data_IF_397537397895
#
_entry.id   IF_397537397895
#
_cell.length_a   1.000
_cell.length_b   1.000
_cell.length_c   1.000
_cell.angle_alpha   90.00
_cell.angle_beta   90.00
_cell.angle_gamma   90.00
#
_symmetry.space_group_name_H-M   'P 1'
#
loop_
_entity.id
_entity.type
_entity.pdbx_description
1 polymer ?
#
# COMPACT_ATOMS: atom_id res chain seq x y z
N UNK A 1 -21.68 -1.40 -7.90
CA UNK A 1 -20.52 0.06 -7.70
C UNK A 1 -19.37 0.02 -7.02
N UNK A 2 -18.54 -0.81 -6.65
CA UNK A 2 -17.56 -0.83 -6.07
C UNK A 2 -16.84 0.73 -5.79
N UNK A 3 -17.04 1.66 -5.27
CA UNK A 3 -16.74 2.64 -4.59
C UNK A 3 -16.29 2.63 -3.48
N UNK A 4 -14.95 2.48 -2.97
CA UNK A 4 -14.46 2.27 -1.90
C UNK A 4 -14.13 3.75 -1.39
N UNK A 5 -14.84 4.76 -0.59
CA UNK A 5 -14.39 5.91 -0.12
C UNK A 5 -13.27 5.75 0.93
N UNK A 6 -12.45 6.95 1.29
CA UNK A 6 -11.07 7.06 2.07
C UNK A 6 -12.52 6.50 2.94
N UNK A 7 -13.11 6.68 4.33
CA UNK A 7 -13.95 6.30 5.10
C UNK A 7 -13.98 4.70 5.00
N UNK A 8 -14.18 3.85 4.02
CA UNK A 8 -13.96 2.75 3.41
C UNK A 8 -12.60 2.28 3.91
N UNK A 9 -11.59 2.75 3.56
CA UNK A 9 -10.42 2.68 3.51
C UNK A 9 -10.03 2.86 5.28
N UNK A 10 -10.25 3.90 5.75
CA UNK A 10 -10.17 3.86 7.28
C UNK A 10 -10.62 3.05 8.28
N UNK A 11 -11.65 2.79 7.53
CA UNK A 11 -12.48 1.94 8.25
C UNK A 11 -12.21 0.07 8.26
N UNK A 12 -11.63 -0.35 7.16
CA UNK A 12 -10.53 -1.55 6.52
C UNK A 12 -9.54 -1.29 7.65
N UNK A 13 -8.52 -0.18 7.37
CA UNK A 13 -7.40 -0.18 8.02
C UNK A 13 -7.59 -0.32 10.01
N UNK A 14 -8.25 0.17 10.55
CA UNK A 14 -9.18 0.18 11.71
C UNK A 14 -9.05 -1.29 12.12
N UNK A 15 -9.69 -2.22 11.42
CA UNK A 15 -10.51 -3.05 11.65
C UNK A 15 -8.84 -4.19 11.31
N UNK A 16 -8.17 -4.15 10.35
CA UNK A 16 -7.14 -5.10 10.37
C UNK A 16 -6.40 -5.04 11.24
N UNK A 17 -6.15 -3.33 11.68
CA UNK A 17 -5.04 -3.19 12.52
C UNK A 17 -5.62 -3.74 14.32
N UNK A 18 -6.34 -3.66 14.63
CA UNK A 18 -7.49 -4.18 15.67
C UNK A 18 -7.46 -5.99 15.62
N UNK A 19 -7.45 -6.20 14.56
CA UNK A 19 -7.47 -7.92 14.13
C UNK A 19 -5.94 -8.32 14.46
N UNK A 20 -4.75 -8.12 14.08
CA UNK A 20 -3.70 -8.00 13.57
C UNK A 20 -2.97 -7.82 15.35
N UNK A 21 -3.21 -6.66 15.89
CA UNK A 21 -3.04 -6.48 17.27
C UNK A 21 -3.24 -8.02 18.26
N UNK A 22 -4.87 -8.45 17.95
CA UNK A 22 -5.46 -9.25 18.73
C UNK A 22 -4.74 -10.67 18.56
N UNK A 23 -4.23 -11.16 17.55
CA UNK A 23 -3.32 -11.99 17.18
C UNK A 23 -1.79 -11.65 17.69
N UNK A 24 -1.07 -10.98 17.53
CA UNK A 24 0.19 -10.60 18.17
C UNK A 24 0.16 -10.57 19.75
N UNK A 25 -0.75 -10.59 20.27
CA UNK A 25 -1.10 -10.79 21.78
C UNK A 25 -1.39 -11.94 22.24
N UNK A 26 -1.85 -12.78 21.38
CA UNK A 26 -2.13 -14.19 21.76
C UNK A 26 -0.82 -15.00 21.18
N UNK A 27 -0.25 -15.76 22.13
CA UNK A 27 1.10 -16.37 22.11
C UNK A 27 0.93 -17.75 21.63
N UNK A 28 0.19 -18.30 21.03
CA UNK A 28 -0.06 -19.08 20.37
C UNK A 28 -0.19 -18.75 18.97
N UNK A 29 -0.69 -17.93 18.36
CA UNK A 29 -0.83 -17.09 17.12
C UNK A 29 0.00 -16.10 16.58
N UNK A 30 1.07 -15.61 17.27
CA UNK A 30 1.59 -14.30 17.00
C UNK A 30 2.92 -15.22 16.53
N UNK A 31 3.40 -15.85 16.71
CA UNK A 31 4.49 -16.40 15.16
C UNK A 31 3.94 -17.01 14.07
N UNK A 32 2.86 -17.57 14.19
CA UNK A 32 1.78 -17.40 12.88
C UNK A 32 1.48 -16.48 12.09
N UNK A 33 0.81 -15.46 12.98
CA UNK A 33 1.08 -14.25 12.67
C UNK A 33 1.82 -12.89 11.58
N UNK A 34 3.10 -13.45 12.45
CA UNK A 34 4.89 -13.16 11.94
C UNK A 34 5.27 -13.55 10.45
N UNK A 35 4.59 -15.24 10.31
CA UNK A 35 4.64 -15.22 9.52
C UNK A 35 3.92 -15.58 8.14
N UNK A 36 2.78 -15.50 8.42
CA UNK A 36 2.01 -14.46 7.61
C UNK A 36 2.27 -12.82 6.92
N UNK A 37 3.10 -12.08 7.25
CA UNK A 37 4.04 -11.16 7.47
C UNK A 37 5.36 -11.31 6.48
N UNK A 38 5.71 -12.64 6.42
CA UNK A 38 7.15 -13.15 5.95
C UNK A 38 7.88 -12.52 7.10
N UNK A 39 8.33 -12.63 8.93
CA UNK A 39 8.35 -11.95 9.58
C UNK A 39 9.38 -10.58 9.52
N UNK A 40 8.69 -9.57 8.92
CA UNK A 40 8.39 -8.23 9.14
C UNK A 40 9.24 -7.42 10.69
N UNK A 41 10.01 -6.54 10.14
CA UNK A 41 10.50 -5.85 11.45
C UNK A 41 9.62 -5.37 12.41
N UNK A 42 10.12 -5.28 13.89
CA UNK A 42 8.83 -4.79 14.38
C UNK A 42 8.80 -3.65 14.47
N UNK A 43 9.21 -2.78 13.71
CA UNK A 43 9.40 -1.19 13.31
C UNK A 43 8.30 -1.74 12.17
N UNK A 44 8.16 -2.09 11.34
CA UNK A 44 6.68 -2.49 10.33
C UNK A 44 4.83 -2.94 10.73
N UNK A 45 5.74 -3.83 12.12
CA UNK A 45 4.66 -4.25 12.82
C UNK A 45 3.98 -3.43 13.41
N UNK A 46 4.89 -2.57 14.46
CA UNK A 46 4.23 -1.06 14.77
C UNK A 46 3.85 -0.20 14.14
N UNK A 47 4.15 -0.33 13.20
CA UNK A 47 3.68 0.59 11.98
C UNK A 47 1.88 0.14 11.78
N UNK A 48 2.37 -0.47 10.97
CA UNK A 48 0.67 -1.32 10.74
C UNK A 48 -0.75 -1.61 12.00
N UNK A 49 0.26 -1.82 13.47
CA UNK A 49 -0.71 -1.83 14.57
C UNK A 49 -1.27 -0.51 15.29
N UNK A 50 -0.42 0.47 14.81
CA UNK A 50 -0.26 1.93 15.44
C UNK A 50 -1.93 2.14 15.40
N UNK A 51 -2.36 2.81 16.61
CA UNK A 51 -3.81 3.41 16.86
C UNK A 51 -3.48 4.66 16.20
N UNK A 52 -2.11 5.47 16.41
CA UNK A 52 -1.77 6.45 16.08
C UNK A 52 -2.09 6.87 14.41
N UNK A 53 -1.44 5.89 13.41
CA UNK A 53 -1.88 5.88 12.37
C UNK A 53 -3.54 5.87 12.29
N UNK A 54 -4.23 5.19 12.62
CA UNK A 54 -5.58 5.26 12.32
C UNK A 54 -6.32 6.18 12.49
N UNK A 55 -5.82 6.88 14.02
CA UNK A 55 -6.58 7.85 14.26
C UNK A 55 -6.13 9.51 13.16
N UNK A 56 -4.94 9.43 12.64
CA UNK A 56 -4.22 10.48 11.98
C UNK A 56 -5.41 10.49 10.32
N UNK A 57 -5.74 9.36 10.29
CA UNK A 57 -6.46 9.15 8.81
C UNK A 57 -7.59 9.40 9.34
N UNK A 58 -8.83 9.12 10.50
CA UNK A 58 -9.73 9.70 10.73
C UNK A 58 -9.97 11.14 10.74
N UNK A 59 -8.85 11.76 11.43
CA UNK A 59 -8.75 13.35 11.57
C UNK A 59 -8.52 13.55 9.91
N UNK A 60 -7.83 13.37 8.68
CA UNK A 60 -7.54 13.86 7.62
C UNK A 60 -8.95 13.02 7.28
N UNK A 61 -9.51 12.42 7.40
CA UNK A 61 -11.01 12.39 6.88
C UNK A 61 -12.18 13.50 7.13
N UNK A 62 -11.97 14.01 8.21
CA UNK A 62 -12.82 14.62 8.78
C UNK A 62 -12.22 16.36 8.34
N UNK A 63 -11.30 16.46 8.00
CA UNK A 63 -10.95 17.88 7.72
C UNK A 63 -11.26 17.50 5.97
N UNK A 64 -11.44 17.02 5.38
CA UNK A 64 -11.56 16.75 3.82
C UNK A 64 -12.99 17.22 4.13
N UNK A 65 -14.08 16.29 4.65
CA UNK A 65 -15.67 16.22 4.60
C UNK A 65 -15.42 17.88 5.10
N UNK A 66 -14.83 17.91 5.77
CA UNK A 66 -15.28 19.51 6.78
C UNK A 66 -15.31 20.77 5.23
N UNK A 67 -14.22 20.26 4.36
CA UNK A 67 -14.11 21.34 3.69
C UNK A 67 -14.73 21.37 1.80
N UNK A 68 -14.82 20.35 1.73
CA UNK A 68 -16.32 20.07 0.83
C UNK A 68 -17.34 20.44 1.33
N UNK A 69 -17.95 20.17 2.59
CA UNK A 69 -19.07 20.95 2.75
C UNK A 69 -19.23 22.12 2.59
N UNK A 70 -17.99 23.00 2.45
CA UNK A 70 -17.75 24.42 2.44
C UNK A 70 -17.37 24.79 1.07
N UNK A 71 -17.65 24.06 0.17
CA UNK A 71 -17.45 24.20 -1.23
C UNK A 71 -17.65 25.28 -2.07
N UNK A 72 -16.80 26.63 -1.31
CA UNK A 72 -16.90 27.94 -1.79
C UNK A 72 -15.77 28.08 -2.34
N UNK A 73 -15.65 29.54 -2.66
CA UNK A 73 -14.00 30.45 -2.82
C UNK A 73 -13.70 30.14 -1.40
N UNK A 74 -12.24 30.09 -0.99
CA UNK A 74 -11.93 29.81 0.03
C UNK A 74 -10.90 31.39 -0.03
N UNK A 75 -10.43 32.01 1.30
CA UNK A 75 -9.81 33.06 1.19
C UNK A 75 -8.32 32.47 1.02
N UNK A 76 -7.45 33.23 0.90
CA UNK A 76 -5.74 32.80 1.08
C UNK A 76 -5.27 32.63 2.19
N UNK A 77 -5.93 33.36 3.53
CA UNK A 77 -6.04 32.71 4.82
C UNK A 77 -6.86 31.54 5.25
N UNK A 78 -7.61 31.33 4.76
CA UNK A 78 -8.49 30.01 4.86
C UNK A 78 -7.90 28.83 4.55
N UNK A 79 -7.05 28.82 3.15
CA UNK A 79 -6.06 27.96 2.58
C UNK A 79 -4.81 28.07 3.13
N UNK A 80 -4.38 28.68 3.53
CA UNK A 80 -3.41 29.02 4.29
C UNK A 80 -3.41 27.91 5.54
N UNK A 81 -4.39 28.20 6.28
CA UNK A 81 -5.19 27.48 7.31
C UNK A 81 -5.48 25.67 7.06
N UNK A 82 -5.75 25.67 6.39
CA UNK A 82 -6.14 24.37 5.48
C UNK A 82 -4.50 23.07 5.53
N UNK A 83 -3.65 24.33 4.42
CA UNK A 83 -2.33 23.78 4.32
C UNK A 83 -1.74 23.37 5.76
N UNK A 84 -1.40 24.60 6.69
CA UNK A 84 -0.62 23.89 7.90
C UNK A 84 -1.45 22.65 8.40
N UNK A 85 -2.83 22.53 8.54
CA UNK A 85 -3.40 21.90 9.17
C UNK A 85 -3.32 20.22 8.73
N UNK A 86 -3.01 20.03 6.94
CA UNK A 86 -2.52 18.92 6.79
C UNK A 86 -1.23 18.65 6.54
N UNK A 87 -0.18 19.84 6.98
CA UNK A 87 1.14 19.16 7.37
C UNK A 87 1.64 19.03 8.57
N UNK A 88 0.85 19.46 9.62
CA UNK A 88 0.38 18.82 10.98
C UNK A 88 0.28 17.53 11.23
N UNK A 89 -0.71 16.77 10.02
CA UNK A 89 -1.55 15.45 9.94
C UNK A 89 -0.14 14.78 9.69
N UNK A 90 0.52 15.24 8.25
CA UNK A 90 0.99 14.72 7.88
C UNK A 90 2.59 14.11 8.77
N UNK A 91 2.94 15.34 9.15
CA UNK A 91 4.36 15.16 9.89
C UNK A 91 3.83 14.07 11.35
N UNK A 92 2.90 13.88 11.63
CA UNK A 92 2.10 13.07 12.57
C UNK A 92 2.23 11.24 12.64
N UNK A 93 1.88 11.55 10.71
CA UNK A 93 1.93 10.38 10.24
C UNK A 93 3.56 9.92 10.04
N UNK A 94 4.27 10.74 9.77
CA UNK A 94 5.49 10.16 9.31
C UNK A 94 6.38 9.83 10.20
N UNK A 95 5.87 10.59 11.78
CA UNK A 95 6.41 9.96 13.22
C UNK A 95 5.89 8.28 13.43
N UNK A 96 4.24 7.71 13.16
CA UNK A 96 4.34 6.62 13.29
C UNK A 96 5.04 5.63 12.13
N UNK A 97 5.23 6.30 11.07
CA UNK A 97 5.67 5.10 10.06
C UNK A 97 6.85 4.86 10.32
N UNK A 98 7.80 6.35 10.91
CA UNK A 98 9.37 6.26 10.99
C UNK A 98 10.32 5.25 10.24
N UNK A 99 11.31 4.13 10.68
CA UNK A 99 11.49 3.43 9.65
C UNK A 99 11.39 2.14 9.81
N UNK A 100 9.76 1.95 9.61
CA UNK A 100 8.75 0.86 9.04
C UNK A 100 9.60 0.26 8.09
N UNK A 101 9.84 1.16 7.05
CA UNK A 101 10.27 0.89 5.24
C UNK A 101 11.52 0.44 5.41
N UNK A 102 12.51 1.27 6.15
CA UNK A 102 13.81 0.84 6.16
C UNK A 102 14.37 -0.07 5.17
N UNK A 103 13.81 -1.34 5.92
CA UNK A 103 14.43 -2.85 5.58
C UNK A 103 13.01 -3.40 4.82
N UNK A 104 11.94 -2.78 4.33
CA UNK A 104 11.12 -3.25 3.58
C UNK A 104 11.00 -2.71 2.13
N UNK A 105 11.17 -2.95 0.93
CA UNK A 105 11.16 -3.51 -0.32
C UNK A 105 9.75 -3.67 -1.03
N UNK A 106 8.92 -2.80 -1.94
CA UNK A 106 8.30 -3.30 -2.87
C UNK A 106 8.59 -3.82 -4.14
N UNK A 107 8.50 -5.20 -4.43
CA UNK A 107 8.95 -5.20 -5.73
C UNK A 107 7.67 -5.86 -6.72
N UNK A 108 8.62 -5.50 -8.32
CA UNK A 108 7.89 -6.16 -9.06
C UNK A 108 8.79 -7.28 -9.46
N UNK A 109 8.29 -8.74 -9.60
CA UNK A 109 9.40 -9.86 -10.51
C UNK A 109 8.81 -9.72 -11.65
N UNK A 110 10.48 -10.11 -12.63
CA UNK A 110 10.49 -9.99 -13.71
C UNK A 110 10.77 -11.49 -14.51
N UNK A 111 12.18 -11.54 -14.22
CA UNK A 111 12.39 -13.14 -14.33
C UNK A 111 13.05 -13.98 -13.27
N UNK A 112 12.93 -15.25 -13.59
CA UNK A 112 12.71 -15.90 -12.39
C UNK A 112 13.61 -17.40 -13.24
N UNK A 113 14.52 -18.12 -12.13
CA UNK A 113 15.61 -19.14 -12.48
C UNK A 113 14.94 -20.00 -11.32
N UNK A 114 15.24 -21.57 -11.24
CA UNK A 114 15.15 -22.35 -10.33
C UNK A 114 16.02 -23.16 -10.08
N UNK A 115 16.57 -23.37 -8.74
CA UNK A 115 17.66 -23.99 -8.84
C UNK A 115 18.10 -24.70 -6.79
N UNK A 116 18.24 -25.95 -7.00
CA UNK A 116 17.81 -26.42 -5.26
C UNK A 116 16.97 -26.04 -4.77
N UNK A 117 15.86 -25.93 -5.23
CA UNK A 117 14.92 -25.69 -4.24
C UNK A 117 14.36 -23.91 -3.90
N UNK A 118 15.15 -23.66 -4.90
CA UNK A 118 15.34 -21.98 -4.29
C UNK A 118 14.76 -21.21 -5.80
N UNK A 119 13.75 -20.40 -5.34
CA UNK A 119 13.96 -19.69 -6.80
C UNK A 119 14.36 -18.34 -6.39
N UNK A 120 15.35 -17.98 -7.44
CA UNK A 120 15.95 -16.90 -7.93
C UNK A 120 15.49 -15.73 -8.60
N UNK A 121 14.80 -14.88 -8.54
CA UNK A 121 14.04 -13.47 -8.97
C UNK A 121 15.06 -12.26 -9.31
N UNK A 122 15.11 -11.78 -10.80
CA UNK A 122 15.12 -10.45 -10.89
C UNK A 122 13.96 -9.94 -10.77
N UNK A 123 13.67 -8.75 -10.06
CA UNK A 123 12.85 -7.66 -9.94
C UNK A 123 13.20 -6.53 -9.86
N UNK A 124 11.69 -5.63 -10.05
CA UNK A 124 12.43 -4.14 -10.18
C UNK A 124 12.21 -3.71 -8.08
N UNK A 125 12.98 -2.86 -7.76
CA UNK A 125 12.57 -2.41 -6.98
C UNK A 125 11.86 -1.46 -6.57
N UNK A 126 10.62 -1.19 -6.00
CA UNK A 126 9.64 -0.02 -6.73
C UNK A 126 9.76 1.13 -5.67
N UNK A 127 11.32 1.86 -5.47
CA UNK A 127 11.70 2.82 -3.94
C UNK A 127 11.35 4.01 -5.21
N UNK A 128 10.82 5.11 -4.47
CA UNK A 128 10.66 5.95 -4.68
C UNK A 128 9.69 6.88 -5.79
N UNK A 129 9.43 7.83 -6.17
CA UNK A 129 8.67 8.59 -7.11
C UNK A 129 9.12 8.99 -8.33
N UNK A 130 11.02 8.51 -8.47
CA UNK A 130 11.42 8.75 -10.02
C UNK A 130 11.57 7.29 -10.57
N UNK A 131 11.53 7.18 -11.69
CA UNK A 131 12.37 6.12 -12.95
C UNK A 131 12.93 6.86 -13.58
N UNK A 132 13.93 5.93 -14.09
CA UNK A 132 13.72 3.72 -13.95
C UNK A 132 14.05 4.03 -12.34
N UNK A 133 13.33 2.41 -12.12
CA UNK A 133 13.26 1.89 -11.38
C UNK A 133 14.86 0.68 -10.80
N UNK A 134 15.31 0.47 -9.88
CA UNK A 134 16.58 -0.09 -10.03
C UNK A 134 16.06 -1.30 -10.14
N UNK A 135 17.35 -2.65 -10.06
CA UNK A 135 17.04 -3.94 -10.58
C UNK A 135 17.59 -4.57 -9.35
N UNK A 136 17.15 -5.17 -8.80
CA UNK A 136 17.47 -6.37 -7.84
C UNK A 136 17.60 -7.91 -7.78
N UNK A 137 18.65 -8.53 -7.49
CA UNK A 137 18.08 -10.15 -7.60
C UNK A 137 17.58 -10.20 -6.15
N UNK A 138 16.16 -11.09 -5.76
CA UNK A 138 15.99 -11.68 -4.74
C UNK A 138 15.72 -13.35 -4.69
N UNK A 139 15.94 -13.84 -3.52
CA UNK A 139 15.45 -15.65 -3.51
C UNK A 139 14.72 -15.64 -2.95
N UNK A 140 13.53 -16.67 -3.05
CA UNK A 140 12.26 -16.73 -3.07
C UNK A 140 12.42 -18.62 -2.42
N UNK A 141 11.42 -18.93 -1.04
CA UNK A 141 11.34 -20.51 -1.11
C UNK A 141 9.82 -20.74 -1.89
N UNK A 142 9.10 -19.69 -2.34
CA UNK A 142 7.64 -19.75 -3.09
C UNK A 142 7.90 -19.11 -4.62
N UNK A 143 7.23 -19.21 -5.50
CA UNK A 143 7.44 -18.92 -6.78
C UNK A 143 6.45 -17.99 -6.54
N UNK A 144 7.00 -16.77 -7.17
CA UNK A 144 6.19 -15.05 -7.63
C UNK A 144 5.52 -15.14 -8.78
N UNK A 145 4.42 -14.93 -8.94
CA UNK A 145 3.53 -14.03 -10.10
C UNK A 145 4.33 -13.00 -10.48
N UNK A 146 4.74 -12.68 -11.41
CA UNK A 146 5.21 -11.74 -12.35
C UNK A 146 4.15 -10.10 -12.56
N UNK A 147 2.89 -10.73 -12.36
CA UNK A 147 1.83 -9.84 -12.51
C UNK A 147 1.47 -9.52 -11.23
N UNK A 148 1.96 -9.74 -10.15
CA UNK A 148 1.59 -9.20 -8.62
C UNK A 148 2.92 -8.59 -7.90
N UNK A 149 2.56 -7.85 -7.33
CA UNK A 149 3.59 -6.75 -5.94
C UNK A 149 3.66 -7.38 -4.92
N UNK A 150 4.95 -7.06 -4.29
CA UNK A 150 5.40 -7.70 -2.91
C UNK A 150 5.98 -7.21 -2.45
N UNK A 151 5.61 -7.24 -1.39
CA UNK A 151 6.52 -6.96 0.13
C UNK A 151 7.99 -7.24 0.67
N UNK A 152 8.67 -7.40 0.46
CA UNK A 152 10.04 -8.34 1.04
C UNK A 152 11.08 -7.09 1.67
N UNK A 153 11.98 -7.81 2.65
CA UNK A 153 12.91 -7.79 3.41
C UNK A 153 14.31 -8.56 2.65
N UNK A 154 15.57 -7.86 3.25
CA UNK A 154 16.58 -8.65 2.95
C UNK A 154 16.69 -10.01 3.77
N UNK A 155 16.25 -10.65 4.77
CA UNK A 155 15.99 -11.74 5.44
C UNK A 155 14.44 -12.29 4.92
N UNK A 156 14.15 -12.24 3.96
CA UNK A 156 12.45 -13.04 3.98
C UNK A 156 12.84 -13.66 2.74
N UNK A 157 12.48 -15.24 2.95
CA UNK A 157 12.57 -16.30 2.21
C UNK A 157 10.47 -16.42 1.42
N UNK A 158 9.62 -15.55 1.81
CA UNK A 158 8.63 -15.52 1.74
C UNK A 158 8.03 -14.03 1.51
N UNK A 159 8.11 -13.20 0.28
CA UNK A 159 7.53 -12.14 0.14
C UNK A 159 5.98 -12.31 0.23
N UNK A 160 5.42 -10.80 0.87
CA UNK A 160 4.29 -10.88 1.44
C UNK A 160 3.64 -10.38 0.08
N UNK A 161 2.48 -10.99 -0.68
CA UNK A 161 1.67 -10.65 -1.95
C UNK A 161 0.40 -9.53 -1.57
N UNK A 162 1.04 -8.36 -2.42
CA UNK A 162 0.14 -7.29 -2.23
C UNK A 162 -1.24 -7.57 -3.23
N UNK A 163 -2.46 -6.83 -2.56
CA UNK A 163 -3.71 -7.23 -3.21
C UNK A 163 -3.55 -6.32 -4.47
N UNK A 164 -4.30 -6.67 -5.40
CA UNK A 164 -4.57 -6.06 -6.82
C UNK A 164 -4.70 -4.32 -6.64
N UNK A 165 -4.79 -3.89 -5.89
CA UNK A 165 -5.42 -2.33 -5.35
C UNK A 165 -4.07 -1.51 -5.74
N UNK A 166 -3.12 -2.05 -6.14
CA UNK A 166 -1.81 -1.39 -6.24
C UNK A 166 -0.98 -2.53 -7.35
N UNK A 167 -0.39 -1.81 -8.37
CA UNK A 167 -0.41 -2.16 -9.55
C UNK A 167 1.13 -1.63 -10.07
N UNK A 168 2.22 -2.30 -10.65
CA UNK A 168 3.48 -2.06 -12.00
C UNK A 168 2.67 -1.54 -13.23
N UNK A 169 3.24 -1.35 -13.81
CA UNK A 169 2.71 -1.41 -15.45
C UNK A 169 4.10 -0.65 -16.13
N UNK A 170 4.49 -2.08 -16.54
CA UNK A 170 5.79 -1.95 -17.14
C UNK A 170 5.89 -0.72 -18.75
N UNK A 171 4.77 -0.75 -19.41
CA UNK A 171 4.89 0.11 -20.71
C UNK A 171 5.42 1.34 -19.96
N UNK A 172 4.88 1.90 -19.07
CA UNK A 172 4.80 3.45 -18.35
C UNK A 172 5.59 3.18 -17.42
N UNK A 173 6.28 2.36 -16.69
CA UNK A 173 7.46 2.31 -15.63
C UNK A 173 6.66 3.12 -14.21
N UNK A 174 5.59 2.76 -14.01
CA UNK A 174 5.06 3.08 -13.30
C UNK A 174 4.19 2.51 -12.36
N UNK A 175 3.98 2.69 -10.86
CA UNK A 175 2.90 2.43 -9.92
C UNK A 175 1.88 3.33 -10.15
N UNK A 176 0.67 2.26 -9.80
CA UNK A 176 -0.56 2.68 -10.25
C UNK A 176 -1.66 2.24 -8.79
N UNK A 177 -2.54 3.28 -8.66
CA UNK A 177 -3.10 3.28 -6.88
C UNK A 177 -4.59 2.60 -7.45
N UNK A 178 -5.52 1.94 -6.82
CA UNK A 178 -6.64 1.75 -7.35
C UNK A 178 -7.41 3.36 -7.02
N UNK A 179 -8.67 3.62 -7.58
CA UNK A 179 -9.04 4.74 -7.45
C UNK A 179 -10.99 4.24 -7.21
N UNK A 180 -11.49 3.99 -7.90
CA UNK A 180 -12.76 3.34 -8.45
C UNK A 180 -13.22 2.70 -9.65
N UNK A 181 -14.23 1.74 -9.50
CA UNK A 181 -14.70 1.37 -10.69
C UNK A 181 -15.82 2.31 -10.95
N UNK A 182 -15.66 2.24 -13.07
CA UNK A 182 -16.91 3.01 -13.51
C UNK A 182 -17.33 2.30 -14.35
N UNK A 183 -18.72 1.85 -14.53
CA UNK A 183 -18.83 0.63 -15.45
C UNK A 183 -18.33 -0.78 -15.41
N UNK A 184 -17.88 -0.63 -16.21
CA UNK A 184 -16.82 -1.90 -16.50
C UNK A 184 -14.87 -1.65 -16.44
N UNK A 185 -14.87 -0.50 -16.30
CA UNK A 185 -12.92 0.28 -16.38
C UNK A 185 -13.16 0.69 -14.72
N UNK A 186 -11.61 0.39 -14.38
CA UNK A 186 -10.89 0.46 -13.28
C UNK A 186 -10.40 2.11 -13.67
N UNK A 187 -10.24 2.65 -12.66
CA UNK A 187 -9.86 4.25 -12.91
C UNK A 187 -8.51 3.98 -11.92
N UNK A 188 -7.28 3.85 -12.44
CA UNK A 188 -5.65 3.88 -11.32
C UNK A 188 -4.92 5.48 -11.64
N UNK A 189 -4.65 5.66 -10.41
CA UNK A 189 -4.05 6.81 -10.62
C UNK A 189 -2.34 6.70 -9.98
N UNK A 190 -1.36 7.24 -10.49
CA UNK A 190 -0.37 7.20 -10.49
C UNK A 190 0.36 8.62 -9.91
N UNK A 191 1.51 8.49 -8.59
CA UNK A 191 2.12 9.44 -8.40
C UNK A 191 3.38 9.75 -8.89
N UNK A 192 3.20 9.30 -9.85
CA UNK A 192 4.97 9.67 -9.95
C UNK A 192 5.15 10.87 -11.17
N UNK A 193 6.34 11.53 -10.84
CA UNK A 193 6.31 12.54 -11.74
C UNK A 193 6.90 12.21 -13.06
N UNK A 194 6.56 12.86 -13.73
CA UNK A 194 6.76 12.87 -15.94
C UNK A 194 5.82 11.16 -16.17
N UNK A 195 4.87 10.78 -15.82
CA UNK A 195 3.86 9.57 -16.18
C UNK A 195 2.44 10.74 -16.12
N UNK A 196 1.39 9.33 -16.49
CA UNK A 196 0.51 9.67 -17.28
C UNK A 196 -0.28 9.26 -15.43
N UNK A 197 -0.67 10.56 -15.24
CA UNK A 197 -1.55 10.31 -13.66
C UNK A 197 -2.64 9.68 -13.72
N UNK A 198 -3.69 9.59 -14.80
CA UNK A 198 -4.27 8.74 -14.58
C UNK A 198 -4.84 7.32 -16.08
N UNK A 199 -4.56 6.56 -15.17
CA UNK A 199 -5.17 5.42 -16.43
C UNK A 199 -6.86 4.30 -16.12
N UNK A 200 -7.30 4.20 -17.32
CA UNK A 200 -8.34 3.88 -17.51
C UNK A 200 -8.63 2.39 -17.95
N UNK A 201 -8.77 1.38 -17.34
CA UNK A 201 -8.42 -0.07 -17.99
C UNK A 201 -9.73 -1.11 -17.87
N UNK A 202 -9.38 -1.80 -18.63
CA UNK A 202 -11.27 -2.90 -18.09
C UNK A 202 -10.47 -3.35 -16.86
N UNK A 203 -12.05 -4.13 -15.71
CA UNK A 203 -11.16 -4.88 -14.59
C UNK A 203 -11.23 -5.42 -14.77
N UNK A 204 -9.81 -6.63 -14.03
CA UNK A 204 -9.42 -7.80 -14.10
C UNK A 204 -10.77 -8.44 -12.74
N UNK A 205 -10.85 -10.14 -13.06
CA UNK A 205 -11.31 -11.14 -11.82
C UNK A 205 -10.70 -10.97 -10.39
N UNK A 206 -9.29 -10.56 -10.66
CA UNK A 206 -8.50 -10.93 -9.76
C UNK A 206 -8.70 -9.34 -8.51
N UNK A 207 -8.94 -8.71 -9.47
CA UNK A 207 -9.92 -7.40 -8.45
C UNK A 207 -11.22 -7.34 -7.71
N UNK A 208 -11.89 -7.97 -8.36
CA UNK A 208 -13.05 -8.45 -8.18
C UNK A 208 -12.76 -9.61 -7.23
N UNK A 209 -12.49 -10.95 -6.70
CA UNK A 209 -12.24 -11.38 -6.01
C UNK A 209 -11.34 -10.82 -4.88
N UNK A 210 -10.35 -9.98 -4.92
CA UNK A 210 -9.98 -9.06 -3.79
C UNK A 210 -10.89 -8.18 -3.24
N UNK A 211 -12.33 -7.59 -3.66
CA UNK A 211 -13.20 -7.03 -3.57
C UNK A 211 -14.26 -7.92 -2.51
N UNK A 212 -14.62 -9.18 -2.77
CA UNK A 212 -15.40 -9.96 -2.44
C UNK A 212 -14.26 -10.78 -1.29
N UNK A 213 -12.91 -10.87 -1.08
CA UNK A 213 -12.90 -11.34 0.09
C UNK A 213 -12.56 -10.00 1.54
N UNK A 214 -12.48 -9.01 0.85
CA UNK A 214 -13.01 -8.28 1.90
C UNK A 214 -14.72 -7.44 2.20
N UNK A 215 -15.30 -8.08 2.12
CA UNK A 215 -16.88 -7.81 2.50
C UNK A 215 -16.97 -8.76 3.58
#
# INVERSE_FOLDING_TARGET
>A
YLRATFGNWNNLTSNLSKAIRKFLFDNEKKEYCKNLFGNPSDAFLSMITSKGIVNVLFEVAILRNKWKAHGGITSEVENNQRVLSLQKQLNELRKYIADAFDETTMLSPTTCSFEDGIFTFNAKQLIGARTPFNEITIKSLIPLDRKKLYLSNSQQTKPLELLPFIKFIEATDAIYFYTSIESKDVRWVSYHFDKEAELKQPADDDLFKAFEFLK
#
